data_IF_311905035138
#
_entry.id   IF_311905035138
#
_cell.length_a   1.000
_cell.length_b   1.000
_cell.length_c   1.000
_cell.angle_alpha   90.00
_cell.angle_beta   90.00
_cell.angle_gamma   90.00
#
_symmetry.space_group_name_H-M   'P 1'
#
loop_
_entity.id
_entity.type
_entity.pdbx_description
1 polymer ?
#
# COMPACT_ATOMS: atom_id res chain seq x y z
N UNK A 1 -10.90 -2.60 -10.95
CA UNK A 1 -9.37 -2.94 -11.16
C UNK A 1 -8.59 -2.81 -9.70
N UNK A 2 -7.65 -4.00 -9.10
CA UNK A 2 -7.22 -3.65 -8.07
C UNK A 2 -5.79 -3.20 -8.34
N UNK A 3 -5.21 -2.75 -7.86
CA UNK A 3 -3.65 -2.18 -7.46
C UNK A 3 -3.26 -2.86 -6.37
N UNK A 4 -2.28 -3.57 -6.52
CA UNK A 4 -0.91 -4.49 -5.72
C UNK A 4 0.25 -3.19 -5.43
N UNK A 5 0.20 -3.02 -4.38
CA UNK A 5 1.88 -2.49 -4.22
C UNK A 5 2.54 -3.59 -3.21
N UNK A 6 3.97 -3.84 -3.66
CA UNK A 6 5.30 -4.78 -3.00
C UNK A 6 5.92 -3.43 -2.81
N UNK A 7 5.90 -3.66 -1.25
CA UNK A 7 6.82 -2.66 -0.47
C UNK A 7 6.21 -1.86 0.44
N UNK A 8 5.48 -1.67 1.42
CA UNK A 8 4.66 -0.52 2.31
C UNK A 8 5.77 0.37 3.39
N UNK A 9 7.43 0.46 2.91
CA UNK A 9 7.93 1.01 3.83
C UNK A 9 7.90 2.23 3.61
N UNK A 10 8.50 3.38 3.66
CA UNK A 10 8.87 5.02 3.66
C UNK A 10 7.42 5.40 2.38
N UNK A 11 7.57 4.86 1.40
CA UNK A 11 6.47 5.32 -0.08
C UNK A 11 5.59 4.23 -0.18
N UNK A 12 5.66 2.90 0.08
CA UNK A 12 4.47 2.54 -0.23
C UNK A 12 3.27 3.26 1.14
N UNK A 13 3.61 3.03 1.90
CA UNK A 13 2.47 3.60 3.16
C UNK A 13 1.19 4.22 2.69
N UNK A 14 2.14 5.88 2.78
CA UNK A 14 1.37 7.22 2.28
C UNK A 14 0.99 6.78 0.60
N UNK A 15 1.35 5.96 -0.57
CA UNK A 15 0.76 6.03 -1.92
C UNK A 15 -0.42 4.95 -1.92
N UNK A 16 -0.63 3.42 -0.73
CA UNK A 16 -1.57 3.32 -0.81
C UNK A 16 -2.60 3.77 -0.46
N UNK A 17 -2.27 4.71 1.01
CA UNK A 17 -3.32 5.80 1.61
C UNK A 17 -3.66 6.56 1.04
N UNK A 18 -2.72 7.48 -0.26
CA UNK A 18 -3.47 8.14 -1.54
C UNK A 18 -4.85 7.29 -2.59
N UNK A 19 -3.85 6.29 -2.54
CA UNK A 19 -4.87 5.41 -3.70
C UNK A 19 -5.97 4.98 -2.96
N UNK A 20 -6.35 4.79 -1.95
CA UNK A 20 -7.74 4.25 -0.99
C UNK A 20 -8.19 4.89 -0.75
N UNK A 21 -7.74 6.45 -0.62
CA UNK A 21 -8.91 7.84 -0.20
C UNK A 21 -9.36 7.99 -1.92
N UNK A 22 -8.53 8.21 -2.92
CA UNK A 22 -9.11 8.41 -4.48
C UNK A 22 -9.89 6.71 -5.05
N UNK A 23 -10.29 5.92 -3.79
CA UNK A 23 -11.59 5.38 -4.05
C UNK A 23 -10.77 3.75 -4.95
N UNK A 24 -9.95 3.85 -5.09
CA UNK A 24 -9.13 2.53 -5.71
C UNK A 24 -9.48 1.49 -4.63
N UNK A 25 -8.96 0.04 -4.89
CA UNK A 25 -9.15 -1.03 -4.29
C UNK A 25 -7.36 -1.79 -4.21
N UNK A 26 -6.80 -1.51 -3.07
CA UNK A 26 -5.56 -1.55 -2.69
C UNK A 26 -5.71 -3.08 -2.36
N UNK A 27 -4.06 -3.73 -2.48
CA UNK A 27 -3.72 -4.75 -1.94
C UNK A 27 -2.04 -4.74 -1.92
N UNK A 28 -2.11 -4.89 -0.49
CA UNK A 28 -0.65 -4.42 0.08
C UNK A 28 0.46 -5.96 0.65
N UNK A 29 1.28 -5.80 0.20
CA UNK A 29 2.18 -6.73 0.30
C UNK A 29 3.84 -6.29 0.93
N UNK A 30 4.54 -6.97 2.20
CA UNK A 30 5.83 -6.88 2.61
C UNK A 30 6.49 -7.98 2.76
N UNK A 31 7.43 -8.12 2.22
CA UNK A 31 8.64 -9.28 2.71
C UNK A 31 8.51 -9.51 4.68
N UNK A 32 8.57 -8.76 4.97
CA UNK A 32 8.64 -8.44 6.41
C UNK A 32 7.29 -8.12 6.81
N UNK A 33 7.45 -8.25 8.55
CA UNK A 33 6.41 -7.31 8.99
C UNK A 33 6.52 -6.16 9.21
N UNK A 34 5.67 -5.36 9.41
CA UNK A 34 5.29 -3.36 9.22
C UNK A 34 5.82 -3.43 10.91
N UNK A 35 7.02 -2.61 11.25
CA UNK A 35 7.05 -2.03 12.30
C UNK A 35 6.06 -1.04 12.52
N UNK A 36 5.29 -0.90 13.60
CA UNK A 36 4.23 -0.50 13.80
C UNK A 36 4.14 1.47 13.88
#
# INVERSE_FOLDING_TARGET
>A
MTIALLGLGLMGRPMARTLLNAGWLVVGWNRSPLDP
#
